data_IF_104049985697
#
_entry.id   IF_104049985697
#
_cell.length_a   1.000
_cell.length_b   1.000
_cell.length_c   1.000
_cell.angle_alpha   90.00
_cell.angle_beta   90.00
_cell.angle_gamma   90.00
#
_symmetry.space_group_name_H-M   'P 1'
#
loop_
_entity.id
_entity.type
_entity.pdbx_description
1 polymer ?
#
# COMPACT_ATOMS: atom_id res chain seq x y z
N UNK A 1 8.40 17.85 12.81
CA UNK A 1 8.26 17.09 11.51
C UNK A 1 6.86 16.10 11.97
N UNK A 2 6.31 15.83 10.94
CA UNK A 2 5.79 14.63 11.07
C UNK A 2 6.16 13.51 10.15
N UNK A 3 6.43 11.97 10.30
CA UNK A 3 6.55 11.04 9.25
C UNK A 3 5.01 10.04 9.28
N UNK A 4 4.60 10.36 7.85
CA UNK A 4 3.45 9.57 7.51
C UNK A 4 3.67 8.66 6.56
N UNK A 5 3.00 7.05 7.02
CA UNK A 5 2.87 6.11 6.26
C UNK A 5 2.02 5.75 5.04
N UNK A 6 1.84 5.48 4.09
CA UNK A 6 0.75 5.44 3.21
C UNK A 6 0.96 3.97 2.00
N UNK A 7 -0.02 3.59 3.07
CA UNK A 7 -0.23 2.35 2.58
C UNK A 7 -1.00 1.80 1.17
N UNK A 8 -0.65 1.36 -0.12
CA UNK A 8 -1.98 1.43 -1.10
C UNK A 8 -1.64 -0.01 -1.41
N UNK A 9 -3.04 -0.48 -1.60
CA UNK A 9 -3.26 -2.29 -2.03
C UNK A 9 -4.11 -2.29 -2.73
N UNK A 10 -4.56 -2.99 -3.65
CA UNK A 10 -5.69 -3.06 -4.66
C UNK A 10 -6.48 -3.30 -4.10
N UNK A 11 -7.87 -3.40 -4.83
CA UNK A 11 -9.30 -3.61 -4.10
C UNK A 11 -9.24 -4.86 -4.30
N UNK A 12 -10.47 -5.08 -3.42
CA UNK A 12 -10.88 -7.06 -3.53
C UNK A 12 -11.66 -7.05 -4.91
N UNK A 13 -10.47 -8.64 -5.26
CA UNK A 13 -11.40 -8.65 -6.90
C UNK A 13 -10.66 -8.21 -7.90
N UNK A 14 -9.98 -7.07 -7.58
CA UNK A 14 -8.69 -6.77 -9.00
C UNK A 14 -7.66 -7.97 -8.71
N UNK A 15 -7.09 -7.95 -9.74
CA UNK A 15 -6.18 -9.16 -10.06
C UNK A 15 -4.71 -8.52 -9.54
N UNK A 16 -3.99 -9.32 -8.63
CA UNK A 16 -2.45 -8.85 -8.71
C UNK A 16 -1.71 -10.07 -9.16
N UNK A 17 -1.50 -9.80 -10.46
CA UNK A 17 -0.19 -10.18 -11.22
C UNK A 17 1.26 -10.63 -10.27
N UNK A 18 1.38 -9.61 -9.50
CA UNK A 18 3.05 -9.45 -9.27
C UNK A 18 2.68 -10.50 -7.77
N UNK A 19 1.55 -10.58 -6.80
CA UNK A 19 1.37 -11.12 -6.16
C UNK A 19 1.06 -12.60 -6.20
N UNK A 20 -0.03 -13.50 -7.13
CA UNK A 20 0.11 -14.24 -7.77
C UNK A 20 1.79 -15.29 -8.16
N UNK A 21 2.66 -14.19 -9.24
CA UNK A 21 3.31 -15.03 -9.30
C UNK A 21 4.69 -15.12 -8.01
N UNK A 22 4.58 -14.38 -7.32
CA UNK A 22 5.25 -14.43 -6.09
C UNK A 22 5.09 -15.51 -5.45
N UNK A 23 3.91 -15.92 -5.08
CA UNK A 23 3.18 -17.29 -4.49
C UNK A 23 3.60 -18.44 -5.15
N UNK A 24 3.82 -17.95 -6.93
CA UNK A 24 4.22 -19.56 -7.34
C UNK A 24 5.65 -20.06 -7.15
N UNK A 25 6.48 -18.58 -7.13
CA UNK A 25 7.71 -18.78 -6.93
C UNK A 25 8.17 -19.46 -5.89
N UNK A 26 7.25 -18.73 -4.90
CA UNK A 26 7.94 -19.18 -3.12
C UNK A 26 7.27 -20.60 -2.88
N UNK A 27 6.31 -21.40 -3.85
CA UNK A 27 5.60 -22.39 -3.67
C UNK A 27 6.76 -23.21 -4.52
N UNK A 28 7.36 -22.99 -5.69
CA UNK A 28 8.08 -23.71 -6.60
C UNK A 28 9.51 -24.10 -5.53
N UNK A 29 10.07 -22.85 -4.88
CA UNK A 29 10.83 -23.23 -3.63
C UNK A 29 11.07 -24.04 -2.21
N UNK A 30 9.64 -24.45 -2.20
CA UNK A 30 9.48 -25.37 -1.50
C UNK A 30 8.66 -25.08 -0.24
N UNK A 31 8.21 -23.98 -0.34
CA UNK A 31 7.43 -23.14 0.59
C UNK A 31 5.86 -23.68 0.49
N UNK A 32 5.17 -23.97 1.97
CA UNK A 32 4.01 -25.14 1.94
C UNK A 32 3.06 -24.05 2.95
N UNK A 33 1.78 -24.30 2.61
CA UNK A 33 0.90 -23.84 3.38
C UNK A 33 0.58 -22.15 2.98
N UNK A 34 0.77 -21.48 1.50
CA UNK A 34 1.18 -20.30 1.12
C UNK A 34 -0.49 -19.99 1.08
N UNK A 35 -1.87 -19.18 2.00
CA UNK A 35 -3.02 -19.05 1.15
C UNK A 35 -2.98 -17.94 0.40
N UNK A 36 -2.27 -16.89 1.09
CA UNK A 36 -2.51 -16.08 -0.69
C UNK A 36 -0.95 -14.99 -0.56
N UNK A 37 -0.26 -14.35 -1.22
CA UNK A 37 0.58 -13.57 -1.35
C UNK A 37 0.11 -11.80 -1.88
N UNK A 38 -0.01 -11.10 -1.26
CA UNK A 38 -0.58 -9.60 -2.07
C UNK A 38 0.57 -8.53 -2.33
N UNK A 39 0.71 -8.03 -2.99
CA UNK A 39 1.78 -6.89 -3.34
C UNK A 39 1.07 -5.44 -2.96
N UNK A 40 1.53 -4.99 -2.07
CA UNK A 40 1.48 -3.78 -1.44
C UNK A 40 2.39 -2.66 -1.27
N UNK A 41 1.90 -1.05 -1.69
CA UNK A 41 2.95 -0.40 -1.74
C UNK A 41 3.33 0.64 -0.70
N UNK A 42 3.96 0.69 0.30
CA UNK A 42 4.57 1.48 1.21
C UNK A 42 5.29 2.74 0.74
N UNK A 43 4.56 4.44 1.18
CA UNK A 43 5.31 5.17 1.41
C UNK A 43 5.57 5.86 2.76
N UNK A 44 6.58 6.36 2.95
CA UNK A 44 7.08 6.94 4.01
C UNK A 44 7.21 8.44 3.87
N UNK A 45 6.48 9.41 4.34
CA UNK A 45 6.51 10.30 3.62
C UNK A 45 6.71 11.83 4.97
N UNK A 46 8.13 12.40 5.17
CA UNK A 46 8.62 13.20 5.68
C UNK A 46 7.82 14.73 5.63
N UNK A 47 7.22 15.24 6.35
CA UNK A 47 6.63 16.98 5.99
C UNK A 47 6.63 17.67 7.35
N UNK A 48 7.23 18.56 7.25
CA UNK A 48 6.98 19.83 7.86
C UNK A 48 5.66 21.12 7.99
N UNK A 49 5.00 19.60 8.82
CA UNK A 49 3.52 20.04 9.65
C UNK A 49 2.69 19.26 10.63
N UNK A 50 2.27 19.53 11.27
CA UNK A 50 1.90 19.26 12.47
C UNK A 50 1.21 17.54 12.18
N UNK A 51 0.89 16.44 12.98
CA UNK A 51 0.51 15.30 12.34
C UNK A 51 -0.96 15.27 11.84
N UNK A 52 -1.87 16.02 12.82
CA UNK A 52 -2.92 16.08 11.93
C UNK A 52 -3.20 16.71 10.63
N UNK A 53 -2.65 17.70 10.37
CA UNK A 53 -2.35 18.24 9.02
C UNK A 53 -1.54 16.92 7.65
N UNK A 54 -0.39 16.56 8.28
CA UNK A 54 0.43 15.70 7.62
C UNK A 54 -0.50 14.51 7.23
N UNK A 55 -1.62 13.92 7.92
CA UNK A 55 -2.35 13.23 7.08
C UNK A 55 -3.45 13.78 6.76
N UNK A 56 -4.03 14.97 6.26
CA UNK A 56 -5.03 15.22 5.44
C UNK A 56 -3.77 15.36 4.12
N UNK A 57 -2.78 15.82 4.29
CA UNK A 57 -2.10 16.28 2.83
C UNK A 57 -1.55 14.68 2.54
N UNK A 58 -1.41 13.83 3.32
CA UNK A 58 -1.07 12.36 3.05
C UNK A 58 -2.34 11.84 2.18
N UNK A 59 -3.72 12.08 2.43
CA UNK A 59 -4.56 11.62 1.83
C UNK A 59 -5.09 12.50 0.68
N UNK A 60 -4.75 13.66 0.56
CA UNK A 60 -4.67 14.56 -0.80
C UNK A 60 -3.97 13.51 -2.18
N UNK A 61 -2.31 13.54 -1.42
CA UNK A 61 -1.57 13.17 -2.08
C UNK A 61 -1.96 11.82 -2.51
N UNK A 62 -2.53 10.93 -2.09
CA UNK A 62 -2.98 9.37 -2.65
C UNK A 62 -4.09 9.85 -3.69
N UNK A 63 -5.23 10.96 -3.36
CA UNK A 63 -6.29 11.14 -4.60
C UNK A 63 -5.62 11.67 -5.89
N UNK A 64 -4.32 12.53 -5.60
CA UNK A 64 -3.68 13.38 -6.44
C UNK A 64 -3.28 12.41 -7.56
N UNK A 65 -2.51 11.69 -7.05
CA UNK A 65 -0.78 10.96 -7.41
C UNK A 65 -0.44 9.10 -7.00
N UNK A 66 -0.90 9.17 -5.58
CA UNK A 66 -0.47 8.06 -5.30
C UNK A 66 -1.35 6.85 -5.58
N UNK A 67 -2.51 7.06 -5.35
CA UNK A 67 -3.36 5.92 -5.95
C UNK A 67 -3.99 5.65 -6.60
N UNK A 68 -4.80 5.14 -7.57
CA UNK A 68 -5.82 4.79 -8.24
C UNK A 68 -6.93 4.11 -7.45
N UNK A 69 -8.22 5.55 -7.44
CA UNK A 69 -9.02 5.43 -6.24
C UNK A 69 -10.11 4.20 -7.12
N UNK A 70 -10.18 3.87 -8.13
CA UNK A 70 -10.98 3.12 -8.75
C UNK A 70 -10.47 1.49 -8.25
N UNK A 71 -8.88 1.61 -8.56
CA UNK A 71 -8.91 -0.04 -8.14
C UNK A 71 -7.72 -0.37 -6.79
N UNK A 72 -7.89 0.70 -6.22
CA UNK A 72 -6.80 0.67 -4.78
C UNK A 72 -7.48 1.48 -3.71
N UNK A 73 -7.30 0.87 -2.57
CA UNK A 73 -7.55 1.31 -1.51
C UNK A 73 -6.27 1.65 -0.75
N UNK A 74 -6.92 3.03 -0.24
CA UNK A 74 -5.26 3.91 0.43
C UNK A 74 -5.59 3.72 2.14
N UNK A 75 -4.44 4.24 2.80
CA UNK A 75 -4.71 3.92 4.50
C UNK A 75 -3.38 5.09 4.78
N UNK A 76 -3.75 6.16 5.66
CA UNK A 76 -2.49 7.29 5.96
C UNK A 76 -2.54 6.78 7.72
N UNK A 77 -1.66 6.51 7.98
CA UNK A 77 -1.13 6.65 9.10
C UNK A 77 -0.39 7.84 9.76
N UNK A 78 0.49 8.46 10.95
CA UNK A 78 1.06 9.11 11.25
C UNK A 78 2.10 8.50 12.59
N UNK A 79 3.26 8.10 12.24
CA UNK A 79 3.94 7.63 13.54
C UNK A 79 4.10 8.36 14.62
#
# INVERSE_FOLDING_TARGET
MAVIEIRIELKKGVADPEGKNTKKTLEALGFEGIGSVKSVKLFEVELDLPADEAVKAGEEMCRKLLANPVIQNYKVTVR
#
